data_IF_772657249884
#
_entry.id   IF_772657249884
#
_cell.length_a   1.000
_cell.length_b   1.000
_cell.length_c   1.000
_cell.angle_alpha   90.00
_cell.angle_beta   90.00
_cell.angle_gamma   90.00
#
_symmetry.space_group_name_H-M   'P 1'
#
loop_
_entity.id
_entity.type
_entity.pdbx_description
1 polymer ?
#
# COMPACT_ATOMS: atom_id res chain seq x y z
N UNK A 1 -4.73 25.60 7.92
CA UNK A 1 -3.70 25.82 9.18
C UNK A 1 -2.72 24.90 9.19
N UNK A 2 -2.81 23.42 9.36
CA UNK A 2 -1.46 22.47 9.54
C UNK A 2 -0.71 22.94 8.11
N UNK A 3 -1.21 22.79 6.98
CA UNK A 3 -0.27 22.38 5.87
C UNK A 3 0.19 23.98 5.68
N UNK A 4 0.17 25.19 6.08
CA UNK A 4 1.31 26.28 5.87
C UNK A 4 1.96 26.08 6.95
N UNK A 5 1.93 25.78 8.34
CA UNK A 5 2.97 25.00 8.90
C UNK A 5 3.74 24.12 8.80
N UNK A 6 3.49 23.23 7.51
CA UNK A 6 4.24 22.34 7.59
C UNK A 6 5.41 23.05 5.94
N UNK A 7 4.33 23.83 5.32
CA UNK A 7 4.90 24.59 4.37
C UNK A 7 6.08 25.69 5.14
N UNK A 8 6.01 26.51 5.78
CA UNK A 8 6.97 27.51 6.76
C UNK A 8 8.43 26.60 6.88
N UNK A 9 8.38 24.84 7.23
CA UNK A 9 9.43 24.27 7.43
C UNK A 9 10.11 23.47 5.90
N UNK A 10 9.19 23.26 5.37
CA UNK A 10 9.95 22.39 4.28
C UNK A 10 9.23 22.81 2.64
N UNK A 11 9.41 24.39 2.56
CA UNK A 11 9.22 24.48 1.13
C UNK A 11 9.90 24.48 0.43
N UNK A 12 9.79 24.75 -0.68
CA UNK A 12 10.98 24.50 -2.42
C UNK A 12 11.19 22.51 -2.60
N UNK A 13 10.95 21.72 -1.33
CA UNK A 13 11.15 20.77 -1.97
C UNK A 13 9.76 19.52 -1.77
N UNK A 14 9.42 19.02 -2.61
CA UNK A 14 8.68 18.25 -2.77
C UNK A 14 8.69 16.96 -2.38
N UNK A 15 7.56 16.34 -1.50
CA UNK A 15 8.24 14.92 -1.50
C UNK A 15 8.22 13.90 -2.76
N UNK A 16 7.79 14.21 -3.81
CA UNK A 16 7.44 13.21 -5.00
C UNK A 16 7.62 13.86 -6.07
N UNK A 17 8.72 13.82 -6.74
CA UNK A 17 8.81 15.16 -8.02
C UNK A 17 8.95 13.88 -9.25
N UNK A 18 7.81 14.04 -9.69
CA UNK A 18 8.05 12.85 -11.49
C UNK A 18 7.90 13.91 -12.66
N UNK A 19 7.93 15.65 -12.83
CA UNK A 19 8.00 16.28 -13.92
C UNK A 19 6.87 16.05 -14.29
N UNK A 20 6.15 16.57 -15.63
CA UNK A 20 5.04 16.31 -16.08
C UNK A 20 5.27 15.21 -17.86
N UNK A 21 4.29 14.56 -17.56
CA UNK A 21 4.39 13.12 -18.56
C UNK A 21 2.98 13.29 -19.01
N UNK A 22 2.84 12.49 -20.49
CA UNK A 22 2.37 12.40 -21.43
C UNK A 22 0.68 12.32 -20.91
N UNK A 23 -0.27 12.81 -22.44
CA UNK A 23 -1.01 12.77 -22.12
C UNK A 23 -1.68 11.24 -22.15
N UNK A 24 -3.49 10.70 -21.57
CA UNK A 24 -3.42 9.72 -22.10
C UNK A 24 -4.75 9.47 -23.15
N UNK A 25 -4.52 9.11 -24.07
CA UNK A 25 -5.19 9.30 -25.15
C UNK A 25 -6.87 8.07 -24.98
N UNK A 26 -7.60 8.85 -25.53
CA UNK A 26 -9.37 7.94 -24.92
C UNK A 26 -8.93 6.35 -24.95
N UNK A 27 -8.32 6.21 -26.39
CA UNK A 27 -8.46 4.59 -26.73
C UNK A 27 -7.39 3.86 -26.00
N UNK A 28 -6.75 4.46 -25.11
CA UNK A 28 -5.80 3.96 -24.02
C UNK A 28 -6.69 3.47 -22.70
N UNK A 29 -7.69 4.03 -22.47
CA UNK A 29 -8.50 3.96 -21.31
C UNK A 29 -9.00 2.53 -20.82
N UNK A 30 -9.32 1.99 -21.33
CA UNK A 30 -9.17 0.67 -21.05
C UNK A 30 -7.96 -0.22 -20.66
N UNK A 31 -6.95 -0.13 -20.99
CA UNK A 31 -5.83 -0.93 -20.47
C UNK A 31 -5.76 -0.36 -19.08
N UNK A 32 -6.34 1.34 -18.65
CA UNK A 32 -5.77 1.31 -17.32
C UNK A 32 -7.31 0.69 -16.11
N UNK A 33 -8.55 0.61 -16.79
CA UNK A 33 -9.21 -0.53 -16.30
C UNK A 33 -8.67 -2.33 -16.08
N UNK A 34 -8.03 -2.53 -16.77
CA UNK A 34 -7.15 -3.60 -16.75
C UNK A 34 -6.17 -3.78 -15.74
N UNK A 35 -5.51 -2.72 -15.66
CA UNK A 35 -4.76 -2.48 -13.92
C UNK A 35 -5.42 -2.31 -12.82
N UNK A 36 -6.90 -1.73 -12.77
CA UNK A 36 -8.11 -1.87 -11.78
C UNK A 36 -8.07 -2.73 -11.21
N UNK A 37 -8.29 -3.44 -12.51
CA UNK A 37 -8.74 -5.11 -11.98
C UNK A 37 -7.79 -6.27 -11.60
N UNK A 38 -6.94 -6.17 -11.75
CA UNK A 38 -5.44 -6.33 -11.21
C UNK A 38 -5.55 -6.54 -9.63
N UNK A 39 -5.22 -4.89 -9.55
CA UNK A 39 -5.48 -3.87 -8.01
C UNK A 39 -6.71 -4.75 -7.27
N UNK A 40 -7.30 -4.62 -7.78
CA UNK A 40 -8.89 -5.09 -7.20
C UNK A 40 -8.87 -6.92 -6.51
N UNK A 41 -8.21 -7.40 -7.47
CA UNK A 41 -7.79 -8.95 -7.16
C UNK A 41 -7.09 -9.00 -6.20
N UNK A 42 -5.88 -8.14 -6.32
CA UNK A 42 -4.67 -8.32 -5.25
C UNK A 42 -4.92 -7.64 -3.89
N UNK A 43 -6.06 -6.81 -3.90
CA UNK A 43 -5.84 -6.00 -2.57
C UNK A 43 -6.94 -6.42 -1.70
N UNK A 44 -7.86 -7.59 -1.67
CA UNK A 44 -8.27 -8.48 -1.20
C UNK A 44 -7.31 -9.77 -0.69
N UNK A 45 -5.99 -10.03 -1.33
CA UNK A 45 -4.96 -10.96 -1.22
C UNK A 45 -4.34 -10.58 -0.27
N UNK A 46 -3.91 -9.09 -0.75
CA UNK A 46 -2.88 -8.35 0.54
C UNK A 46 -3.41 -8.10 1.81
N UNK A 47 -4.64 -7.82 2.15
CA UNK A 47 -5.75 -7.59 3.00
C UNK A 47 -5.35 -8.79 4.10
N UNK A 48 -5.99 -10.02 3.72
CA UNK A 48 -5.55 -11.07 4.17
C UNK A 48 -4.11 -11.68 4.63
N UNK A 49 -3.18 -11.04 4.05
CA UNK A 49 -1.85 -11.39 4.13
C UNK A 49 -1.50 -10.44 5.49
N UNK A 50 -2.14 -9.41 5.25
CA UNK A 50 -1.80 -8.03 6.51
C UNK A 50 -2.32 -8.72 7.96
N UNK A 51 -3.88 -9.15 7.52
CA UNK A 51 -4.49 -9.75 8.83
C UNK A 51 -4.16 -11.00 9.52
N UNK A 52 -3.76 -12.46 8.50
CA UNK A 52 -2.97 -13.37 8.83
C UNK A 52 -1.64 -13.69 9.38
N UNK A 53 -0.74 -12.57 8.66
CA UNK A 53 0.50 -12.22 9.60
C UNK A 53 0.64 -11.85 10.50
N UNK A 54 -0.09 -10.15 11.09
CA UNK A 54 -0.65 -9.91 12.28
C UNK A 54 -0.94 -11.56 13.77
N UNK A 55 -1.46 -12.43 12.91
CA UNK A 55 -1.77 -13.41 13.73
C UNK A 55 -0.73 -14.83 13.72
N UNK A 56 0.17 -14.53 13.15
CA UNK A 56 1.09 -15.33 12.74
C UNK A 56 2.44 -14.95 14.19
N UNK A 57 2.65 -13.69 13.86
CA UNK A 57 3.14 -13.12 14.41
C UNK A 57 3.07 -12.82 15.89
N UNK A 58 1.70 -12.81 16.30
CA UNK A 58 1.40 -12.83 17.34
C UNK A 58 1.38 -14.39 18.37
N UNK A 59 1.62 -15.55 17.50
CA UNK A 59 1.63 -16.60 18.19
C UNK A 59 3.00 -16.65 18.68
N UNK A 60 4.28 -15.66 17.97
CA UNK A 60 5.70 -16.09 18.05
C UNK A 60 5.87 -15.28 19.52
N UNK A 61 5.31 -14.14 19.43
CA UNK A 61 5.70 -13.75 20.90
C UNK A 61 4.96 -13.86 21.95
N UNK A 62 3.72 -14.56 21.59
CA UNK A 62 2.07 -15.17 22.55
C UNK A 62 2.12 -14.10 23.68
N UNK A 63 2.20 -12.95 23.44
CA UNK A 63 1.99 -11.44 24.05
C UNK A 63 2.67 -11.02 25.01
N UNK A 64 3.86 -12.03 25.43
CA UNK A 64 4.76 -11.51 25.90
C UNK A 64 5.64 -10.27 25.61
N UNK A 65 5.97 -9.25 26.59
CA UNK A 65 6.31 -7.88 26.35
C UNK A 65 8.47 -8.00 25.67
N UNK A 66 8.52 -9.02 26.14
CA UNK A 66 10.15 -9.28 26.25
C UNK A 66 10.55 -9.56 24.62
N UNK A 67 9.73 -11.18 24.86
CA UNK A 67 9.44 -11.83 23.25
C UNK A 67 9.24 -10.87 21.94
N UNK A 68 8.01 -9.82 22.24
CA UNK A 68 7.61 -8.72 21.19
C UNK A 68 9.00 -7.60 20.98
N UNK A 69 9.22 -7.24 22.20
CA UNK A 69 10.28 -5.88 21.93
C UNK A 69 11.60 -6.68 21.03
N UNK A 70 12.38 -8.05 21.52
CA UNK A 70 13.28 -8.68 20.84
C UNK A 70 13.29 -8.54 18.87
N UNK A 71 11.62 -9.25 19.01
CA UNK A 71 10.67 -9.42 17.37
C UNK A 71 11.01 -8.39 16.77
N UNK A 72 10.84 -7.07 17.55
CA UNK A 72 10.99 -5.40 16.90
C UNK A 72 12.13 -5.16 16.57
N UNK A 73 12.98 -5.75 17.35
CA UNK A 73 14.81 -5.23 17.24
C UNK A 73 15.13 -5.97 16.43
N UNK A 74 14.75 -7.12 15.98
CA UNK A 74 14.76 -7.85 15.00
C UNK A 74 14.66 -7.46 13.53
N UNK A 75 12.81 -7.63 13.53
CA UNK A 75 12.94 -6.68 12.19
C UNK A 75 13.12 -5.47 12.11
N UNK A 76 13.18 -4.57 12.55
CA UNK A 76 14.14 -3.34 12.56
C UNK A 76 15.45 -3.43 12.06
N UNK A 77 16.37 -4.54 12.84
CA UNK A 77 17.60 -4.46 12.87
C UNK A 77 17.24 -4.61 10.67
N UNK A 78 16.63 -5.85 10.58
CA UNK A 78 16.51 -6.47 9.33
C UNK A 78 16.35 -5.34 8.05
N UNK A 79 15.65 -4.30 8.65
CA UNK A 79 15.02 -3.01 7.80
C UNK A 79 16.00 -2.14 7.61
N UNK A 80 17.00 -2.21 8.53
CA UNK A 80 18.31 -1.01 8.64
C UNK A 80 19.75 -1.91 7.64
N UNK A 81 19.57 -3.49 8.08
CA UNK A 81 20.48 -4.28 6.85
C UNK A 81 20.08 -3.65 5.27
N UNK A 82 18.75 -4.08 5.40
CA UNK A 82 18.48 -4.38 3.97
C UNK A 82 18.67 -2.52 3.45
N UNK A 83 18.04 -1.82 4.26
CA UNK A 83 18.17 -0.11 3.77
C UNK A 83 19.80 -0.11 3.47
N UNK A 84 20.56 -0.70 3.97
CA UNK A 84 22.21 -0.50 3.69
C UNK A 84 22.38 -1.18 1.99
N UNK A 85 21.82 -2.86 2.37
CA UNK A 85 22.03 -3.53 0.97
C UNK A 85 21.36 -3.26 -0.15
N UNK A 86 20.04 -3.37 -0.29
CA UNK A 86 19.03 -2.77 -1.06
C UNK A 86 18.14 -1.74 -0.87
N UNK A 87 18.52 -0.74 -1.08
CA UNK A 87 17.79 0.11 -0.11
C UNK A 87 15.94 0.50 -1.01
N UNK A 88 16.04 0.41 -1.87
CA UNK A 88 14.76 0.07 -2.22
C UNK A 88 13.62 -0.86 -1.97
N UNK A 89 14.00 -1.79 -0.91
CA UNK A 89 13.53 -2.91 -0.26
C UNK A 89 12.65 -2.67 1.35
N UNK A 90 13.77 -1.65 1.83
CA UNK A 90 13.74 -1.14 2.99
C UNK A 90 12.96 0.35 2.86
N UNK A 91 12.70 1.28 3.82
CA UNK A 91 12.28 2.50 4.00
C UNK A 91 10.66 2.98 3.56
N UNK A 92 10.01 4.13 4.20
CA UNK A 92 8.78 4.05 3.30
C UNK A 92 8.41 4.36 1.46
N UNK A 93 9.50 4.06 1.31
CA UNK A 93 9.26 3.54 -0.40
C UNK A 93 8.92 5.50 -0.92
N UNK A 94 8.78 6.82 -0.96
CA UNK A 94 9.19 7.64 -1.58
C UNK A 94 9.77 7.87 -2.46
N UNK A 95 10.90 7.15 -2.30
CA UNK A 95 12.69 7.51 -2.75
C UNK A 95 12.52 6.68 -4.31
N UNK A 96 11.99 5.67 -4.08
CA UNK A 96 11.73 4.83 -5.67
C UNK A 96 11.08 5.14 -6.66
N UNK A 97 9.82 6.10 -5.75
CA UNK A 97 8.43 6.46 -6.98
C UNK A 97 9.08 7.65 -8.11
N UNK A 98 10.09 8.66 -8.05
CA UNK A 98 10.07 8.89 -9.25
C UNK A 98 11.09 8.05 -10.26
N UNK A 99 11.73 7.30 -9.43
CA UNK A 99 12.86 6.27 -10.51
C UNK A 99 11.78 5.42 -11.09
N UNK A 100 11.16 4.77 -10.30
CA UNK A 100 10.35 3.87 -10.87
C UNK A 100 8.69 4.62 -12.13
N UNK A 101 8.79 5.99 -11.82
CA UNK A 101 7.97 6.30 -12.72
C UNK A 101 8.54 6.64 -14.32
N UNK A 102 9.73 7.18 -14.08
CA UNK A 102 10.63 7.57 -14.81
C UNK A 102 11.16 5.91 -15.88
N UNK A 103 10.93 5.10 -15.11
CA UNK A 103 10.81 3.73 -16.25
C UNK A 103 12.39 3.29 -16.10
N UNK A 104 13.27 3.67 -14.81
CA UNK A 104 14.49 3.16 -14.64
C UNK A 104 14.86 2.35 -14.40
N UNK A 105 13.95 1.70 -13.49
CA UNK A 105 14.02 -0.04 -13.09
C UNK A 105 13.85 -0.66 -13.89
N UNK A 106 15.07 -2.26 -14.70
CA UNK A 106 14.46 -3.08 -15.49
C UNK A 106 13.12 -3.86 -14.73
N UNK A 107 12.14 -4.74 -16.04
CA UNK A 107 11.50 -5.53 -15.22
C UNK A 107 11.87 -6.75 -14.08
N UNK A 108 12.84 -6.88 -13.74
CA UNK A 108 12.89 -8.28 -13.33
C UNK A 108 13.34 -7.40 -11.70
N UNK A 109 14.15 -6.39 -11.59
CA UNK A 109 14.48 -5.32 -10.56
C UNK A 109 12.75 -4.94 -9.81
N UNK A 110 11.96 -4.12 -10.91
CA UNK A 110 10.69 -4.23 -10.59
C UNK A 110 9.75 -5.10 -9.79
N UNK A 111 9.73 -6.37 -10.42
CA UNK A 111 8.82 -8.24 -9.45
C UNK A 111 10.37 -7.93 -8.40
N UNK A 112 11.67 -7.26 -8.27
CA UNK A 112 12.16 -7.88 -7.33
C UNK A 112 11.90 -6.97 -5.89
N UNK A 113 11.91 -6.07 -6.36
CA UNK A 113 11.50 -4.39 -5.42
C UNK A 113 10.13 -5.38 -5.27
N UNK A 114 8.86 -5.69 -6.01
CA UNK A 114 7.81 -5.97 -5.48
C UNK A 114 7.71 -6.79 -4.62
N UNK A 115 7.80 -7.86 -4.81
CA UNK A 115 8.19 -9.03 -3.81
C UNK A 115 8.77 -8.67 -2.58
N UNK A 116 10.07 -8.09 -2.62
CA UNK A 116 10.41 -7.56 -1.61
C UNK A 116 9.65 -6.63 -0.57
N UNK A 117 8.97 -6.10 -0.91
CA UNK A 117 8.72 -4.82 -0.44
C UNK A 117 7.46 -5.62 -0.13
N UNK A 118 6.46 -6.24 -0.36
CA UNK A 118 5.35 -7.22 -0.15
C UNK A 118 5.81 -7.30 1.61
N UNK A 119 6.97 -8.23 1.70
CA UNK A 119 7.48 -8.99 2.44
C UNK A 119 7.48 -8.21 3.74
N UNK A 120 8.86 -7.26 3.09
CA UNK A 120 9.11 -6.12 4.65
C UNK A 120 7.71 -5.24 4.85
N UNK A 121 7.16 -4.77 4.40
CA UNK A 121 5.59 -3.89 4.40
C UNK A 121 4.83 -5.28 5.42
N UNK A 122 4.46 -6.06 5.00
CA UNK A 122 3.86 -7.39 5.63
C UNK A 122 4.44 -7.28 7.12
N UNK A 123 5.61 -7.63 7.29
CA UNK A 123 6.71 -7.98 8.75
C UNK A 123 6.59 -6.98 9.42
N UNK A 124 6.81 -5.17 9.03
CA UNK A 124 6.74 -4.14 9.66
C UNK A 124 5.38 -3.95 10.16
N UNK A 125 4.19 -3.61 9.35
CA UNK A 125 2.74 -3.34 9.66
C UNK A 125 2.41 -4.27 11.16
N UNK A 126 2.55 -5.63 10.66
CA UNK A 126 1.74 -6.80 11.20
C UNK A 126 2.72 -7.02 12.39
N UNK A 127 3.39 -6.78 12.76
CA UNK A 127 4.05 -6.74 13.65
C UNK A 127 3.62 -6.18 14.98
N UNK A 128 2.90 -5.25 14.59
CA UNK A 128 2.28 -4.03 15.54
C UNK A 128 3.10 -3.04 15.71
N UNK A 129 4.28 -2.75 15.05
CA UNK A 129 5.53 -1.31 14.77
C UNK A 129 4.65 -0.28 14.82
N UNK A 130 4.42 0.84 15.72
CA UNK A 130 3.99 2.59 15.55
C UNK A 130 4.54 2.72 13.93
N UNK A 131 3.56 2.71 13.09
CA UNK A 131 3.71 3.46 11.82
C UNK A 131 2.67 3.15 10.61
N UNK A 132 2.51 3.77 10.04
CA UNK A 132 1.10 3.74 8.79
C UNK A 132 1.52 3.04 7.46
N UNK A 133 0.46 1.97 7.49
CA UNK A 133 0.98 1.22 5.85
C UNK A 133 0.69 1.69 5.01
N UNK A 134 0.61 3.34 4.77
CA UNK A 134 0.04 4.14 3.77
C UNK A 134 0.98 4.67 2.87
N UNK A 135 1.71 5.01 3.15
CA UNK A 135 2.93 5.17 2.30
C UNK A 135 3.53 4.37 1.44
N UNK A 136 3.82 2.75 2.26
CA UNK A 136 3.76 1.34 1.81
C UNK A 136 3.69 1.15 0.23
N UNK A 137 1.58 1.59 0.55
CA UNK A 137 1.23 0.95 -0.26
C UNK A 137 1.02 2.08 -1.47
N UNK A 138 1.57 3.37 -1.30
CA UNK A 138 1.97 3.91 -3.22
C UNK A 138 2.96 3.52 -3.43
N UNK A 139 3.82 3.14 -2.78
CA UNK A 139 5.16 2.65 -3.56
C UNK A 139 5.17 1.30 -4.32
N UNK A 140 4.28 0.69 -3.68
CA UNK A 140 3.88 -0.75 -4.25
C UNK A 140 3.01 -0.78 -4.88
N UNK A 141 2.15 0.26 -5.45
CA UNK A 141 0.96 0.84 -6.57
C UNK A 141 1.89 1.18 -7.35
N UNK A 142 3.33 2.25 -7.29
CA UNK A 142 3.31 2.75 -8.49
C UNK A 142 4.93 1.76 -9.43
N UNK A 143 5.24 0.62 -8.31
CA UNK A 143 5.92 -0.46 -8.81
C UNK A 143 5.30 -1.60 -9.65
N UNK A 144 3.76 -1.80 -9.38
CA UNK A 144 2.90 -2.56 -9.78
C UNK A 144 2.73 -1.80 -11.37
N UNK A 145 2.39 -0.32 -10.90
CA UNK A 145 1.89 0.28 -11.81
C UNK A 145 3.21 0.25 -13.12
N UNK A 146 3.90 0.71 -13.12
CA UNK A 146 5.28 0.52 -13.74
C UNK A 146 5.62 -0.46 -14.46
N UNK A 147 5.07 -1.92 -13.92
CA UNK A 147 5.41 -3.22 -14.19
C UNK A 147 4.35 -3.49 -15.70
N UNK A 148 3.17 -3.57 -15.19
CA UNK A 148 2.13 -3.25 -16.14
C UNK A 148 2.45 -2.16 -17.46
N UNK A 149 3.04 -1.02 -17.17
CA UNK A 149 3.43 -0.11 -18.04
C UNK A 149 4.58 -0.29 -19.41
N UNK A 150 5.67 -1.09 -18.48
CA UNK A 150 6.66 -1.81 -19.48
C UNK A 150 5.77 -2.76 -20.54
N UNK A 151 5.13 -3.59 -19.98
CA UNK A 151 4.70 -4.49 -20.53
C UNK A 151 3.22 -3.80 -21.64
N UNK A 152 2.42 -2.74 -21.37
CA UNK A 152 1.79 -2.36 -22.19
C UNK A 152 2.64 -1.53 -23.53
N UNK A 153 3.65 -1.30 -22.93
CA UNK A 153 4.66 -0.27 -24.00
C UNK A 153 4.90 -1.35 -25.27
N UNK A 154 5.21 -2.70 -24.88
CA UNK A 154 5.84 -3.30 -25.48
C UNK A 154 4.80 -4.22 -26.58
N UNK A 155 3.36 -4.07 -25.80
CA UNK A 155 2.18 -5.15 -26.52
C UNK A 155 1.48 -4.44 -27.79
N UNK A 156 1.70 -3.09 -27.11
CA UNK A 156 0.82 -1.63 -27.90
C UNK A 156 1.81 -0.34 -28.32
N UNK A 157 2.88 -0.64 -29.61
CA UNK A 157 3.54 0.77 -29.70
C UNK A 157 2.95 1.46 -30.25
N UNK A 158 1.97 1.05 -31.09
CA UNK A 158 1.18 1.82 -31.78
C UNK A 158 0.53 3.14 -30.86
N UNK A 159 0.21 3.06 -29.71
CA UNK A 159 -0.55 3.82 -28.98
C UNK A 159 0.89 4.94 -28.18
N UNK A 160 2.03 4.78 -28.15
CA UNK A 160 2.92 5.59 -27.91
C UNK A 160 3.39 5.87 -26.48
N UNK A 161 2.85 4.58 -25.77
CA UNK A 161 2.63 4.70 -24.31
C UNK A 161 4.19 5.32 -23.73
N UNK A 162 3.79 5.54 -22.36
CA UNK A 162 4.52 5.65 -21.32
C UNK A 162 4.71 5.24 -20.22
N UNK A 163 5.55 4.47 -20.06
CA UNK A 163 5.21 3.25 -18.44
C UNK A 163 4.65 4.47 -17.27
N UNK A 164 5.30 5.62 -17.29
CA UNK A 164 5.24 6.56 -15.96
C UNK A 164 3.89 6.70 -16.02
N UNK A 165 2.91 6.55 -16.92
CA UNK A 165 0.88 7.37 -16.89
C UNK A 165 0.53 6.12 -15.99
N UNK A 166 0.93 4.79 -16.15
CA UNK A 166 0.58 3.81 -15.18
C UNK A 166 0.84 3.60 -14.15
N UNK A 167 2.68 4.23 -14.17
CA UNK A 167 3.02 4.03 -12.30
C UNK A 167 1.66 5.10 -11.73
N UNK A 168 1.34 6.44 -11.89
CA UNK A 168 0.62 6.98 -11.25
C UNK A 168 -0.86 6.83 -11.16
N UNK A 169 -1.41 5.99 -12.64
CA UNK A 169 -2.73 5.53 -12.58
C UNK A 169 -2.64 3.99 -11.30
N UNK A 170 -1.62 3.38 -11.19
CA UNK A 170 -1.90 2.47 -9.77
C UNK A 170 -0.40 2.68 -8.66
N UNK A 171 -0.63 3.82 -8.65
CA UNK A 171 0.05 5.02 -7.05
C UNK A 171 -0.87 4.40 -6.45
N UNK A 172 -2.01 4.99 -6.11
CA UNK A 172 -3.47 5.25 -5.43
C UNK A 172 -4.57 4.32 -5.42
N UNK A 173 -4.23 2.82 -6.74
CA UNK A 173 -4.91 1.93 -6.83
C UNK A 173 -5.19 0.59 -5.60
N UNK A 174 -3.93 0.23 -4.74
CA UNK A 174 -3.83 -0.45 -4.27
C UNK A 174 -4.89 0.46 -2.73
N UNK A 175 -4.51 1.35 -2.71
CA UNK A 175 -5.23 1.90 -1.18
C UNK A 175 -6.81 2.47 -1.57
N UNK A 176 -7.37 2.05 -3.05
CA UNK A 176 -8.62 2.09 -3.32
C UNK A 176 -8.80 0.72 -3.65
N UNK A 177 -8.41 -0.40 -3.78
CA UNK A 177 -8.30 -2.07 -3.38
C UNK A 177 -8.47 -2.74 -2.10
N UNK A 178 -7.71 -2.11 -1.06
CA UNK A 178 -7.14 -2.68 0.14
C UNK A 178 -8.19 -1.63 1.46
N UNK A 179 -7.94 -0.08 1.07
CA UNK A 179 -8.46 0.45 2.30
C UNK A 179 -9.93 0.96 1.47
N UNK A 180 -10.46 0.62 0.40
CA UNK A 180 -11.50 1.33 -0.30
C UNK A 180 -11.92 2.63 0.01
N UNK A 181 -10.82 3.41 -0.35
CA UNK A 181 -10.83 4.91 -0.07
C UNK A 181 -10.24 5.54 -1.82
N UNK A 182 -11.36 5.46 -2.81
CA UNK A 182 -10.83 5.55 -4.07
C UNK A 182 -10.44 7.20 -3.92
N UNK A 183 -11.52 7.29 -3.48
CA UNK A 183 -11.42 9.50 -4.15
C UNK A 183 -9.79 10.26 -3.27
N UNK A 184 -9.84 9.37 -1.94
CA UNK A 184 -9.24 9.75 -1.15
C UNK A 184 -7.54 9.62 -2.11
N UNK A 185 -7.50 8.17 -2.42
CA UNK A 185 -6.09 7.90 -2.97
C UNK A 185 -5.79 8.61 -4.03
N UNK A 186 -7.08 8.89 -4.80
CA UNK A 186 -6.94 9.37 -6.00
C UNK A 186 -6.40 11.10 -6.17
N UNK A 187 -7.14 12.02 -5.35
CA UNK A 187 -6.73 13.18 -4.58
C UNK A 187 -5.29 13.12 -3.96
N UNK A 188 -5.24 12.35 -3.35
CA UNK A 188 -3.68 12.77 -2.76
C UNK A 188 -3.07 12.10 -4.04
N UNK A 189 -2.63 11.20 -4.95
CA UNK A 189 -1.96 11.20 -5.91
C UNK A 189 -1.55 11.86 -6.42
N UNK A 190 -2.96 13.14 -7.19
CA UNK A 190 -3.33 14.19 -7.76
C UNK A 190 -1.95 15.42 -7.36
N UNK A 191 -2.38 15.28 -5.70
CA UNK A 191 -1.72 16.41 -4.92
C UNK A 191 -0.40 16.61 -5.01
N UNK A 192 0.33 14.90 -5.03
CA UNK A 192 1.35 14.57 -4.92
C UNK A 192 2.35 14.29 -6.02
N UNK A 193 1.30 14.65 -7.53
CA UNK A 193 2.64 14.26 -8.50
C UNK A 193 2.04 15.63 -9.70
N UNK A 194 1.24 16.48 -9.11
CA UNK A 194 0.47 17.22 -9.95
C UNK A 194 0.31 17.20 -11.31
N UNK A 195 0.05 16.08 -12.04
CA UNK A 195 0.10 15.11 -13.38
C UNK A 195 -2.05 15.06 -13.40
N UNK A 196 -2.64 16.32 -13.13
CA UNK A 196 -3.73 16.48 -13.89
C UNK A 196 -4.96 15.69 -14.94
N UNK A 197 -3.77 16.05 -16.21
CA UNK A 197 -4.08 15.32 -17.06
C UNK A 197 -4.32 13.65 -17.23
N UNK A 198 -3.72 12.89 -16.20
CA UNK A 198 -4.06 11.51 -16.02
C UNK A 198 -5.21 11.15 -14.67
N UNK A 199 -6.21 12.34 -14.87
CA UNK A 199 -7.37 12.21 -13.64
C UNK A 199 -8.14 11.30 -14.08
N UNK A 200 -8.44 11.13 -15.68
CA UNK A 200 -9.46 9.97 -16.07
C UNK A 200 -9.04 8.34 -15.89
N UNK A 201 -7.63 8.38 -15.88
CA UNK A 201 -6.61 7.33 -16.31
C UNK A 201 -6.44 6.68 -14.48
N UNK A 202 -6.70 7.79 -13.52
CA UNK A 202 -6.76 7.25 -12.09
C UNK A 202 -7.54 7.01 -11.89
N UNK A 203 -8.92 7.90 -11.92
CA UNK A 203 -10.56 7.65 -11.51
C UNK A 203 -10.86 6.15 -12.35
N UNK A 204 -10.46 5.61 -13.51
CA UNK A 204 -10.88 4.53 -14.35
C UNK A 204 -9.98 3.25 -13.43
N UNK A 205 -8.88 3.38 -12.67
CA UNK A 205 -7.89 2.39 -11.87
C UNK A 205 -8.20 2.65 -10.81
N UNK A 206 -8.71 3.35 -10.16
CA UNK A 206 -9.09 3.54 -8.64
C UNK A 206 -10.33 2.58 -8.40
N UNK A 207 -11.41 3.17 -9.50
CA UNK A 207 -12.96 2.31 -9.57
C UNK A 207 -12.63 1.10 -9.83
N UNK A 208 -12.07 0.61 -10.81
CA UNK A 208 -12.15 -0.83 -11.30
C UNK A 208 -11.28 -2.02 -10.05
N UNK A 209 -10.39 -0.94 -9.36
CA UNK A 209 -9.94 -1.31 -8.07
C UNK A 209 -10.68 -2.25 -7.21
N UNK A 210 -11.14 -0.86 -7.03
CA UNK A 210 -12.90 -1.05 -5.90
C UNK A 210 -13.91 -1.77 -6.31
N UNK A 211 -14.03 -1.78 -7.37
CA UNK A 211 -15.10 -2.90 -7.41
C UNK A 211 -15.02 -4.08 -7.80
N UNK A 212 -13.21 -4.79 -8.49
CA UNK A 212 -13.04 -6.16 -8.37
C UNK A 212 -12.98 -6.36 -6.93
N UNK A 213 -12.23 -5.48 -5.73
CA UNK A 213 -11.77 -5.86 -4.41
C UNK A 213 -13.49 -6.44 -3.76
N UNK A 214 -14.48 -5.64 -4.45
CA UNK A 214 -16.24 -5.60 -3.56
C UNK A 214 -16.61 -6.80 -4.15
N UNK A 215 -16.73 -7.54 -5.11
CA UNK A 215 -17.14 -8.62 -6.25
C UNK A 215 -16.41 -9.89 -5.92
N UNK A 216 -14.69 -9.73 -5.12
CA UNK A 216 -14.50 -10.34 -4.76
C UNK A 216 -14.18 -11.15 -3.12
N UNK A 217 -15.27 -10.22 -2.58
CA UNK A 217 -15.57 -10.10 -1.15
C UNK A 217 -14.33 -9.35 -0.11
N UNK A 218 -13.68 -8.48 -0.82
CA UNK A 218 -12.52 -7.42 0.21
C UNK A 218 -13.50 -7.32 1.27
N UNK A 219 -12.96 -6.93 2.16
CA UNK A 219 -13.22 -6.14 2.81
C UNK A 219 -12.40 -4.76 3.03
N UNK A 220 -12.80 -3.14 3.64
CA UNK A 220 -12.05 -2.13 3.77
C UNK A 220 -10.79 -3.22 4.84
N UNK A 221 -9.87 -2.51 4.55
CA UNK A 221 -8.81 -2.97 5.61
C UNK A 221 -8.89 -2.32 7.34
N UNK A 222 -9.04 -0.95 7.39
CA UNK A 222 -8.80 -0.40 8.54
C UNK A 222 -10.59 -0.51 9.42
N UNK A 223 -11.46 -0.80 8.41
CA UNK A 223 -12.64 -1.67 9.06
C UNK A 223 -12.71 -2.68 9.97
N UNK A 224 -12.02 -3.45 9.16
CA UNK A 224 -11.36 -5.42 9.48
C UNK A 224 -10.71 -5.00 10.65
N UNK A 225 -9.80 -4.13 10.49
CA UNK A 225 -8.60 -4.33 11.69
C UNK A 225 -9.48 -3.91 13.08
N UNK A 226 -9.90 -2.52 13.32
CA UNK A 226 -11.33 -2.44 14.20
C UNK A 226 -12.15 -2.90 14.67
N UNK A 227 -13.21 -3.71 13.43
CA UNK A 227 -14.16 -5.13 13.86
C UNK A 227 -13.31 -6.11 14.65
N UNK A 228 -11.88 -6.61 14.15
CA UNK A 228 -11.36 -7.74 15.01
C UNK A 228 -10.82 -6.82 16.41
N UNK A 229 -10.63 -5.52 17.13
CA UNK A 229 -10.22 -5.10 18.04
C UNK A 229 -10.97 -5.13 18.68
N UNK A 230 -12.67 -4.83 18.22
CA UNK A 230 -13.54 -4.47 19.35
C UNK A 230 -14.20 -6.00 19.77
N UNK A 231 -14.13 -7.04 18.28
CA UNK A 231 -14.45 -8.54 18.83
C UNK A 231 -13.93 -9.23 20.12
N UNK A 232 -12.36 -8.90 20.23
CA UNK A 232 -11.23 -9.51 20.96
C UNK A 232 -11.33 -8.37 22.41
N UNK A 233 -11.95 -7.12 22.52
CA UNK A 233 -12.32 -6.77 23.83
C UNK A 233 -13.66 -6.78 24.77
N UNK A 234 -14.69 -7.62 23.56
CA UNK A 234 -15.60 -7.92 23.76
C UNK A 234 -15.69 -9.64 24.86
N UNK A 235 -15.00 -9.71 24.04
CA UNK A 235 -14.67 -11.74 24.60
C UNK A 235 -13.79 -11.28 25.40
N UNK A 236 -12.77 -10.63 26.26
CA UNK A 236 -12.25 -10.48 27.30
C UNK A 236 -13.06 -9.66 28.34
N UNK A 237 -13.85 -8.57 28.14
CA UNK A 237 -14.86 -8.55 28.91
C UNK A 237 -15.49 -9.66 29.72
N UNK A 238 -15.75 -10.31 28.50
CA UNK A 238 -16.99 -11.37 28.80
C UNK A 238 -16.39 -12.41 29.84
N UNK A 239 -14.97 -12.88 29.49
CA UNK A 239 -13.89 -13.65 30.16
C UNK A 239 -14.25 -12.87 31.74
N UNK A 240 -14.00 -11.81 31.68
CA UNK A 240 -13.70 -11.04 33.19
C UNK A 240 -15.13 -10.73 33.91
N UNK A 241 -16.09 -11.26 33.66
CA UNK A 241 -17.56 -10.91 33.77
C UNK A 241 -17.63 -12.38 33.97
N UNK A 242 -17.89 -13.39 33.95
CA UNK A 242 -17.96 -14.68 33.72
C UNK A 242 -16.97 -14.94 35.43
N UNK A 243 -15.72 -14.83 35.10
CA UNK A 243 -14.54 -14.82 36.26
C UNK A 243 -15.07 -14.19 37.47
N UNK A 244 -15.41 -13.35 37.42
CA UNK A 244 -15.97 -12.07 38.86
C UNK A 244 -17.27 -13.14 39.66
N UNK A 245 -18.57 -13.34 38.67
CA UNK A 245 -19.49 -14.08 38.96
C UNK A 245 -19.11 -15.86 39.38
N UNK A 246 -18.15 -16.20 38.92
CA UNK A 246 -17.64 -17.45 39.50
C UNK A 246 -16.99 -17.51 41.09
N UNK A 247 -16.68 -16.52 41.45
CA UNK A 247 -15.59 -15.96 42.44
C UNK A 247 -17.12 -15.49 43.64
N UNK A 248 -18.01 -14.75 43.44
CA UNK A 248 -19.19 -14.50 44.35
C UNK A 248 -20.06 -15.98 44.50
N UNK A 249 -19.58 -16.86 44.04
CA UNK A 249 -20.62 -18.26 44.23
C UNK A 249 -19.91 -19.13 45.16
N UNK A 250 -18.53 -18.80 45.55
CA UNK A 250 -17.52 -20.14 46.54
C UNK A 250 -17.03 -19.47 47.78
#
# INVERSE_FOLDING_TARGET
MSTIMYRIFNHEVALIDVGKLSDAPLNTLWLYLILGIIFGIFGPIFNKWVLGMQDLLHRVHGGNITKWVLMGGAIGGLCGLLGFVAPATSGGGFNLIPIATAGNFSMGMLVFIFVARVITTLLCFSSGAPGGIFAPMLALGTVLGTAFGMVAVELFPQYHLEAGTFAIAGMGALLAASIRAPLTGIILVLEMTDNYQLILPMIITGLGATLLAQFTGGKPLYSAILARTLAKQEAEQLARSKAASASENT
#
